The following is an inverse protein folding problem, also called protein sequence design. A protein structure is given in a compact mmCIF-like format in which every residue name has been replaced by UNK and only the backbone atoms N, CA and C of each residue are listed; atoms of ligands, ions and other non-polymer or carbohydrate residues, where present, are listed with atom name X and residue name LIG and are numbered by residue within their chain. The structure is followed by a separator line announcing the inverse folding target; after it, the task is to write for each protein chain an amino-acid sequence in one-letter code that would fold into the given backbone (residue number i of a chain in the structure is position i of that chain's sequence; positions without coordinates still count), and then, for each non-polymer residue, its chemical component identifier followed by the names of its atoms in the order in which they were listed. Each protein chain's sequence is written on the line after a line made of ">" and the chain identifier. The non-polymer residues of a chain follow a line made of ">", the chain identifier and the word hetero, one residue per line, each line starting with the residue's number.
data_IF_503519331575
#
_entry.id   IF_503519331575
#
_cell.length_a   1.000
_cell.length_b   1.000
_cell.length_c   1.000
_cell.angle_alpha   90.00
_cell.angle_beta   90.00
_cell.angle_gamma   90.00
#
_symmetry.space_group_name_H-M   'P 1'
#
loop_
_entity.id
_entity.type
_entity.pdbx_description
1 polymer ?
#
# COMPACT_ATOMS: atom_id res chain seq x y z
N UNK A 1 -11.07 2.90 -15.76
CA UNK A 1 -10.48 3.37 -14.41
C UNK A 1 -9.16 2.65 -14.18
N UNK A 2 -7.67 2.93 -13.72
CA UNK A 2 -6.72 2.47 -13.58
C UNK A 2 -6.07 1.43 -12.25
N UNK A 3 -5.66 0.90 -12.11
CA UNK A 3 -5.44 -0.03 -11.20
C UNK A 3 -3.78 0.53 -10.30
N UNK A 4 -3.78 0.49 -9.07
CA UNK A 4 -2.44 1.61 -8.58
C UNK A 4 -2.48 0.63 -6.91
N UNK A 5 -0.66 0.47 -6.76
CA UNK A 5 -0.43 0.11 -5.69
C UNK A 5 -0.30 1.31 -4.94
N UNK A 6 -0.79 1.73 -3.57
CA UNK A 6 -0.63 2.86 -2.82
C UNK A 6 -0.32 2.01 -1.08
N UNK A 7 1.52 2.41 -1.09
CA UNK A 7 2.25 1.74 -0.09
C UNK A 7 1.89 3.51 1.13
N UNK A 8 1.23 3.67 2.17
CA UNK A 8 1.56 4.25 3.02
C UNK A 8 2.62 3.78 3.94
N UNK A 9 3.82 4.61 4.67
CA UNK A 9 4.27 4.67 5.75
C UNK A 9 3.55 5.82 6.87
N UNK A 10 2.78 5.05 8.12
CA UNK A 10 2.13 5.73 9.37
C UNK A 10 3.37 6.09 9.96
N UNK A 11 3.18 7.22 11.25
CA UNK A 11 3.76 7.52 11.77
C UNK A 11 3.84 6.25 13.15
N UNK A 12 4.82 5.93 13.39
CA UNK A 12 5.12 4.81 14.91
C UNK A 12 4.12 4.93 15.85
N UNK A 13 4.14 6.11 16.25
CA UNK A 13 3.26 6.55 17.46
C UNK A 13 1.55 6.03 17.42
N UNK A 14 1.29 5.86 15.60
CA UNK A 14 -0.02 5.76 15.58
C UNK A 14 -0.54 4.14 15.30
N UNK A 15 0.41 3.36 15.79
CA UNK A 15 0.37 1.98 15.69
C UNK A 15 -0.54 1.68 16.65
N UNK A 16 -1.15 2.11 17.92
CA UNK A 16 -2.14 1.54 18.48
C UNK A 16 -3.51 2.27 18.31
N UNK A 17 -3.82 3.16 16.76
CA UNK A 17 -4.71 3.14 16.68
C UNK A 17 -4.67 4.16 14.70
N UNK A 18 -4.59 2.77 14.24
CA UNK A 18 -4.06 3.45 12.67
C UNK A 18 -5.63 3.64 12.26
N UNK A 19 -6.59 3.20 12.60
CA UNK A 19 -8.06 3.28 11.94
C UNK A 19 -8.01 5.04 11.73
N UNK A 20 -7.85 5.66 12.61
CA UNK A 20 -7.91 7.21 12.50
C UNK A 20 -7.47 7.80 10.89
N UNK A 21 -5.85 7.13 10.94
CA UNK A 21 -5.07 7.97 9.96
C UNK A 21 -5.45 7.02 8.73
N UNK A 22 -5.75 6.06 8.51
CA UNK A 22 -6.40 5.09 7.07
C UNK A 22 -7.71 5.67 6.76
N UNK A 23 -8.49 5.87 7.70
CA UNK A 23 -9.85 6.35 7.17
C UNK A 23 -9.64 7.54 6.47
N UNK A 24 -8.84 8.28 7.24
CA UNK A 24 -8.36 9.68 6.07
C UNK A 24 -7.76 9.64 4.67
N UNK A 25 -6.99 8.91 4.94
CA UNK A 25 -6.45 8.03 3.38
C UNK A 25 -7.86 7.33 2.48
N UNK A 26 -8.37 6.28 2.85
CA UNK A 26 -10.07 6.40 2.35
C UNK A 26 -10.58 7.29 1.33
N UNK A 27 -10.60 7.85 2.68
CA UNK A 27 -11.79 9.08 2.72
C UNK A 27 -11.46 9.94 0.93
N UNK A 28 -10.16 9.70 1.10
CA UNK A 28 -9.50 10.95 0.17
C UNK A 28 -8.95 9.97 -1.26
N UNK A 29 -8.91 8.88 -1.15
CA UNK A 29 -9.39 8.22 -2.29
C UNK A 29 -10.81 7.88 -3.01
N UNK A 30 -11.39 8.12 -2.06
CA UNK A 30 -12.94 7.92 -2.51
C UNK A 30 -13.66 9.57 -2.97
N UNK A 31 -13.09 10.52 -2.09
CA UNK A 31 -13.47 12.00 -2.41
C UNK A 31 -12.95 12.27 -4.34
N UNK A 32 -11.60 11.17 -4.32
CA UNK A 32 -11.58 11.65 -5.79
C UNK A 32 -12.05 10.25 -6.85
N UNK A 33 -13.05 10.16 -6.20
CA UNK A 33 -13.46 9.12 -7.39
C UNK A 33 -12.64 7.98 -7.39
N UNK A 34 -12.17 7.55 -6.37
CA UNK A 34 -11.33 5.95 -6.76
C UNK A 34 -12.38 5.09 -5.19
N UNK A 35 -11.80 3.83 -5.71
CA UNK A 35 -11.87 2.59 -4.49
C UNK A 35 -10.85 2.19 -4.32
N UNK A 36 -10.94 1.53 -2.60
CA UNK A 36 -9.88 0.69 -2.60
C UNK A 36 -10.38 -0.73 -2.58
N UNK A 37 -9.82 -1.87 -3.22
CA UNK A 37 -9.92 -3.23 -3.65
C UNK A 37 -9.56 -4.45 -2.35
N UNK A 38 -8.25 -3.65 -2.09
CA UNK A 38 -7.19 -4.38 -0.76
C UNK A 38 -6.78 -3.94 0.29
N UNK A 39 -6.60 -4.07 1.24
CA UNK A 39 -5.93 -3.28 2.27
C UNK A 39 -5.26 -4.73 3.03
N UNK A 40 -3.82 -4.64 3.01
CA UNK A 40 -3.09 -5.08 4.09
C UNK A 40 -2.21 -4.15 4.64
N UNK A 41 -2.21 -4.93 6.09
CA UNK A 41 -1.22 -4.29 7.19
C UNK A 41 -0.52 -5.25 7.49
N UNK A 42 0.98 -4.41 7.05
CA UNK A 42 2.47 -5.02 7.52
C UNK A 42 3.02 -5.14 8.74
N UNK A 43 1.96 -3.92 9.61
CA UNK A 43 2.61 -3.47 11.06
C UNK A 43 3.29 -2.83 11.14
N UNK A 44 4.01 -2.53 12.53
CA UNK A 44 5.72 -1.50 12.37
C UNK A 44 6.98 -2.63 12.19
N UNK A 45 7.50 -1.38 11.07
CA UNK A 45 9.16 -1.93 10.76
C UNK A 45 9.60 -0.73 10.70
N UNK A 46 11.16 -1.79 11.15
CA UNK A 46 12.39 -0.84 11.42
C UNK A 46 12.70 -0.38 9.55
N UNK A 47 12.86 1.29 9.89
CA UNK A 47 13.29 1.90 8.48
C UNK A 47 14.99 1.09 7.81
N UNK A 48 15.50 1.34 6.97
CA UNK A 48 16.39 1.49 6.88
C UNK A 48 17.52 2.32 7.40
N UNK A 49 16.98 3.44 7.23
CA UNK A 49 17.32 4.94 7.62
C UNK A 49 16.52 6.06 8.14
N UNK A 50 16.76 6.54 8.86
CA UNK A 50 15.77 7.95 9.64
C UNK A 50 15.05 8.71 8.76
N UNK A 51 13.37 8.66 8.88
CA UNK A 51 12.67 9.51 7.97
C UNK A 51 12.50 10.42 8.92
N UNK A 52 12.07 11.68 8.73
CA UNK A 52 11.54 12.88 9.62
C UNK A 52 11.61 12.38 10.96
N UNK A 53 12.78 12.25 11.77
CA UNK A 53 13.22 12.05 13.28
C UNK A 53 12.71 10.40 13.60
N UNK A 54 12.48 9.30 12.59
CA UNK A 54 11.47 7.99 13.06
C UNK A 54 12.23 6.97 12.69
N UNK A 55 12.61 5.93 13.14
CA UNK A 55 13.42 4.74 13.01
C UNK A 55 12.56 3.52 12.68
N UNK A 56 11.17 3.96 13.06
CA UNK A 56 10.47 2.93 12.85
C UNK A 56 9.31 3.43 11.33
N UNK A 57 8.42 2.99 11.28
CA UNK A 57 7.08 3.22 10.36
C UNK A 57 5.87 2.05 10.39
N UNK A 58 4.64 1.74 10.42
CA UNK A 58 3.93 1.28 10.24
C UNK A 58 3.05 1.53 9.03
N UNK A 59 3.39 0.02 8.22
CA UNK A 59 3.30 -0.36 7.01
C UNK A 59 2.04 -0.78 6.53
N UNK A 60 1.47 0.40 5.82
CA UNK A 60 0.05 -0.54 5.08
C UNK A 60 0.16 -0.25 3.85
N UNK A 61 -0.38 -1.33 2.74
CA UNK A 61 -0.34 -1.31 1.09
C UNK A 61 -1.65 -1.41 1.31
N UNK A 62 -2.21 -0.97 -0.38
CA UNK A 62 -3.55 -0.91 -0.52
C UNK A 62 -3.39 -0.81 -1.71
N UNK A 63 -4.28 -2.14 -2.50
CA UNK A 63 -4.44 -1.72 -4.14
C UNK A 63 -6.03 -0.99 -4.34
N UNK A 64 -5.93 0.23 -4.75
CA UNK A 64 -6.68 1.38 -5.34
C UNK A 64 -7.08 1.18 -6.97
N UNK A 65 -8.00 1.70 -7.09
CA UNK A 65 -8.43 1.96 -8.30
C UNK A 65 -8.41 3.09 -8.56
N UNK A 66 -8.34 3.83 -9.24
CA UNK A 66 -8.56 5.62 -9.60
C UNK A 66 -8.67 6.02 -11.19
N UNK A 67 -9.27 6.81 -11.23
CA UNK A 67 -9.51 7.83 -12.59
C UNK A 67 -7.55 8.42 -12.96
N UNK A 68 -7.58 8.85 -14.12
CA UNK A 68 -6.25 9.14 -14.51
C UNK A 68 -5.85 10.41 -13.63
N UNK A 69 -6.89 11.54 -13.80
CA UNK A 69 -6.82 12.42 -12.41
C UNK A 69 -6.17 12.50 -11.03
N UNK A 70 -6.85 11.59 -10.58
CA UNK A 70 -6.87 11.15 -9.07
C UNK A 70 -4.96 11.16 -8.32
N UNK A 71 -4.27 10.75 -9.14
CA UNK A 71 -2.67 9.68 -8.80
C UNK A 71 -2.16 11.46 -7.45
N UNK A 72 -2.67 12.12 -8.61
CA UNK A 72 -1.79 13.82 -8.56
C UNK A 72 -2.14 14.47 -7.17
N UNK A 73 -3.70 14.16 -7.23
CA UNK A 73 -4.58 14.72 -6.30
C UNK A 73 -4.05 14.34 -4.62
N UNK A 74 -4.11 12.62 -4.57
CA UNK A 74 -3.68 12.25 -3.42
C UNK A 74 -2.58 12.14 -3.39
N UNK A 75 -1.00 12.34 -4.01
CA UNK A 75 -0.09 12.78 -3.60
C UNK A 75 0.09 14.03 -3.56
N UNK A 76 -0.51 15.16 -3.21
CA UNK A 76 -0.20 16.66 -2.94
C UNK A 76 -0.96 16.26 -1.17
N UNK A 77 -2.25 15.58 -1.22
CA UNK A 77 -2.81 15.46 0.09
C UNK A 77 -1.76 14.89 0.91
N UNK A 78 -1.28 13.64 0.69
CA UNK A 78 -0.56 12.93 1.13
C UNK A 78 0.79 13.00 1.96
N UNK A 79 1.44 14.06 1.01
CA UNK A 79 2.60 15.15 0.94
C UNK A 79 2.92 16.10 2.26
N UNK A 80 1.65 16.69 2.24
CA UNK A 80 1.31 17.60 3.26
C UNK A 80 0.51 16.90 4.96
N UNK A 81 0.42 15.84 4.96
CA UNK A 81 -0.36 14.91 6.21
C UNK A 81 0.71 14.43 6.79
N UNK A 82 1.22 15.30 7.99
CA UNK A 82 1.85 14.87 9.21
C UNK A 82 1.98 13.35 9.29
N UNK A 83 0.54 13.01 9.76
CA UNK A 83 0.32 10.91 10.01
C UNK A 83 1.28 10.55 9.13
N UNK A 84 1.19 10.97 8.25
CA UNK A 84 2.14 10.00 6.72
C UNK A 84 3.60 10.14 6.91
N UNK A 85 4.58 9.39 6.96
CA UNK A 85 6.34 9.81 7.12
C UNK A 85 6.59 9.92 5.17
N UNK A 86 5.91 9.03 4.50
CA UNK A 86 6.13 8.64 3.03
C UNK A 86 5.08 7.82 2.58
N UNK A 87 5.04 7.81 1.57
CA UNK A 87 3.86 7.02 0.60
C UNK A 87 4.58 6.76 -0.34
N UNK A 88 4.14 5.67 -1.66
CA UNK A 88 4.19 5.55 -2.61
C UNK A 88 3.28 5.01 -3.51
N UNK A 89 2.71 5.56 -4.68
CA UNK A 89 1.94 5.32 -5.49
C UNK A 89 2.53 4.60 -6.97
N UNK A 90 2.29 3.79 -7.02
CA UNK A 90 2.82 2.82 -8.35
C UNK A 90 1.38 2.19 -9.50
N UNK A 91 1.25 2.76 -10.88
CA UNK A 91 0.77 2.45 -11.25
C UNK A 91 0.91 0.67 -12.11
N UNK A 92 -0.12 0.05 -11.19
CA UNK A 92 0.09 -1.79 -11.74
C UNK A 92 0.01 -1.35 -13.17
N UNK A 93 0.93 -2.63 -13.68
CA UNK A 93 0.66 -3.37 -14.95
C UNK A 93 -0.26 -4.79 -15.07
N UNK A 94 -1.09 -4.66 -15.72
CA UNK A 94 -2.12 -6.03 -15.26
C UNK A 94 -1.59 -7.11 -15.84
N UNK A 95 -0.53 -6.50 -17.30
CA UNK A 95 0.11 -7.66 -17.92
C UNK A 95 1.42 -8.68 -16.65
N UNK A 96 1.85 -7.44 -16.46
CA UNK A 96 3.03 -8.08 -15.09
C UNK A 96 3.00 -8.65 -14.27
N UNK A 97 1.59 -8.19 -13.08
CA UNK A 97 0.73 -8.66 -12.11
C UNK A 97 0.44 -10.42 -12.83
N UNK A 98 -0.33 -10.55 -13.57
CA UNK A 98 -0.81 -11.67 -14.36
C UNK A 98 0.56 -12.66 -14.54
N UNK A 99 1.16 -12.23 -15.13
CA UNK A 99 2.38 -12.95 -15.27
C UNK A 99 2.79 -13.65 -13.60
N UNK A 100 3.25 -12.82 -12.89
CA UNK A 100 3.60 -12.99 -11.78
C UNK A 100 2.30 -13.86 -11.03
N UNK A 101 1.52 -13.53 -10.99
CA UNK A 101 0.19 -14.57 -10.44
C UNK A 101 0.78 -16.05 -10.96
N UNK A 102 0.39 -15.91 -12.12
CA UNK A 102 0.84 -17.39 -12.87
C UNK A 102 2.12 -17.79 -12.30
N UNK A 103 3.22 -16.96 -12.16
CA UNK A 103 4.46 -17.78 -11.61
C UNK A 103 4.23 -17.88 -10.41
N UNK A 104 3.98 -17.52 -9.22
CA UNK A 104 3.41 -18.00 -7.87
C UNK A 104 2.73 -19.31 -7.84
N UNK A 105 1.61 -19.31 -8.58
CA UNK A 105 0.95 -20.70 -8.73
C UNK A 105 1.89 -21.44 -8.88
N UNK A 106 2.85 -21.38 -10.07
CA UNK A 106 3.86 -22.58 -10.26
C UNK A 106 4.24 -22.90 -9.63
N UNK A 107 4.87 -21.79 -8.27
CA UNK A 107 5.80 -22.41 -7.62
C UNK A 107 5.44 -22.70 -6.90
N UNK A 108 4.17 -22.24 -6.07
CA UNK A 108 3.36 -23.04 -4.85
C UNK A 108 2.84 -24.45 -4.95
N UNK A 109 2.95 -25.20 -6.44
CA UNK A 109 2.54 -26.50 -6.21
C UNK A 109 3.60 -27.18 -6.39
N UNK A 110 5.13 -26.94 -6.73
CA UNK A 110 5.84 -27.39 -6.58
C UNK A 110 6.63 -27.58 -5.23
N UNK A 111 6.08 -26.52 -4.15
CA UNK A 111 6.24 -26.65 -2.72
C UNK A 111 5.60 -27.95 -1.87
N UNK A 112 4.36 -28.43 -2.68
CA UNK A 112 3.32 -28.95 -1.74
C UNK A 112 4.01 -30.13 -2.41
N UNK A 113 4.34 -30.82 -3.36
CA UNK A 113 4.59 -32.26 -3.50
C UNK A 113 6.10 -32.28 -3.32
N UNK A 114 6.71 -31.97 -2.08
CA UNK A 114 7.94 -32.19 -1.75
C UNK A 114 7.78 -32.30 -0.23
N UNK A 115 6.19 -32.32 0.55
CA UNK A 115 5.97 -32.13 1.80
C UNK A 115 4.93 -33.17 1.84
N UNK A 116 4.52 -34.36 0.63
CA UNK A 116 4.34 -35.55 0.94
C UNK A 116 4.84 -36.57 0.85
N UNK A 117 6.42 -36.27 0.47
CA UNK A 117 7.38 -37.53 0.64
C UNK A 117 8.04 -38.06 1.95
#
# INVERSE_FOLDING_TARGET
>A
MKEYELTVLIHPDLEVDLEAPLAKVRKLIKDNGGSVTSEDNWGKKRLAYRIKGQDFAVYVAMDVSLPAEAPLKISNVLNITDEVLRYLLVKVDVKGRALLAEAKARAGSDDQENNEE
#
